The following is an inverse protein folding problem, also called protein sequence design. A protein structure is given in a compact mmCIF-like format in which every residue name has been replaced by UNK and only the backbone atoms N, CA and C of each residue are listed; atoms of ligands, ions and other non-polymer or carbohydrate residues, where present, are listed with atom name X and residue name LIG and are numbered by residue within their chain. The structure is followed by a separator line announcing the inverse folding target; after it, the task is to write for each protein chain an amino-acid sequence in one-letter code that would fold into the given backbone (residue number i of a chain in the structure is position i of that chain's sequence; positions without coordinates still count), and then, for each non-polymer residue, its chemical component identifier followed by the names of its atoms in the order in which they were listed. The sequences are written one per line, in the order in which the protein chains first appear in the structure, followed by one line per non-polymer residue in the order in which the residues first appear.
data_IF_302824481942
#
_entry.id   IF_302824481942
#
_cell.length_a   1.000
_cell.length_b   1.000
_cell.length_c   1.000
_cell.angle_alpha   90.00
_cell.angle_beta   90.00
_cell.angle_gamma   90.00
#
_symmetry.space_group_name_H-M   'P 1'
#
loop_
_entity.id
_entity.type
_entity.pdbx_description
1 polymer ?
#
# COMPACT_ATOMS: atom_id res chain seq x y z
N UNK A 1 -15.04 61.05 -18.65
CA UNK A 1 -15.57 59.96 -17.68
C UNK A 1 -16.40 58.95 -18.83
N UNK A 2 -17.54 59.93 -18.98
CA UNK A 2 -18.37 59.29 -19.91
C UNK A 2 -17.97 58.00 -21.09
N UNK A 3 -16.81 58.71 -22.30
CA UNK A 3 -16.63 57.61 -23.43
C UNK A 3 -15.52 56.58 -22.86
N UNK A 4 -15.27 56.71 -21.69
CA UNK A 4 -14.04 55.43 -20.89
C UNK A 4 -14.98 54.27 -20.47
N UNK A 5 -16.26 54.39 -19.53
CA UNK A 5 -17.63 53.89 -19.25
C UNK A 5 -18.23 53.22 -20.61
N UNK A 6 -18.16 53.63 -22.10
CA UNK A 6 -18.79 53.20 -23.10
C UNK A 6 -18.03 52.11 -24.03
N UNK A 7 -16.69 52.15 -23.73
CA UNK A 7 -15.55 51.84 -24.04
C UNK A 7 -15.55 50.25 -23.12
N UNK A 8 -15.56 50.15 -22.12
CA UNK A 8 -15.52 48.76 -21.61
C UNK A 8 -16.69 48.35 -21.26
N UNK A 9 -18.04 48.86 -21.59
CA UNK A 9 -19.39 47.93 -21.54
C UNK A 9 -19.65 47.71 -22.78
N UNK A 10 -18.95 47.92 -23.88
CA UNK A 10 -18.62 47.42 -25.35
C UNK A 10 -18.17 46.21 -25.32
N UNK A 11 -16.70 45.79 -24.48
CA UNK A 11 -15.88 45.01 -24.33
C UNK A 11 -16.57 44.33 -23.83
N UNK A 12 -17.37 44.44 -22.48
CA UNK A 12 -17.93 43.41 -21.51
C UNK A 12 -19.09 42.91 -23.04
N UNK A 13 -19.60 43.41 -23.40
CA UNK A 13 -20.71 42.74 -24.63
C UNK A 13 -20.19 42.05 -25.41
N UNK A 14 -19.09 42.51 -25.37
CA UNK A 14 -18.33 41.60 -26.79
C UNK A 14 -17.87 40.37 -25.77
N UNK A 15 -17.24 40.05 -24.98
CA UNK A 15 -16.80 38.82 -24.08
C UNK A 15 -18.20 38.24 -23.84
N UNK A 16 -19.16 39.11 -23.69
CA UNK A 16 -20.37 37.78 -22.98
C UNK A 16 -21.08 37.22 -24.64
N UNK A 17 -20.82 37.88 -25.67
CA UNK A 17 -21.18 37.28 -26.93
C UNK A 17 -20.07 36.32 -27.49
N UNK A 18 -18.77 35.94 -26.77
CA UNK A 18 -17.94 35.30 -26.82
C UNK A 18 -18.28 33.85 -26.01
N UNK A 19 -19.49 33.58 -25.94
CA UNK A 19 -19.87 32.29 -25.19
C UNK A 19 -20.05 31.36 -25.72
N UNK A 20 -18.81 30.64 -26.49
CA UNK A 20 -18.34 29.57 -26.97
C UNK A 20 -19.10 28.29 -26.32
N UNK A 21 -20.20 28.14 -27.04
CA UNK A 21 -20.88 26.73 -26.17
C UNK A 21 -20.21 25.84 -26.60
N UNK A 22 -19.04 24.64 -25.79
CA UNK A 22 -18.70 23.71 -26.27
C UNK A 22 -19.78 23.01 -25.71
N UNK A 23 -20.65 22.43 -26.89
CA UNK A 23 -21.37 21.19 -26.62
C UNK A 23 -20.20 20.24 -26.97
N UNK A 24 -19.82 19.19 -25.82
CA UNK A 24 -19.51 18.17 -25.90
C UNK A 24 -19.85 17.17 -26.80
N UNK A 25 -19.99 16.82 -28.29
CA UNK A 25 -20.36 16.18 -28.98
C UNK A 25 -20.31 14.55 -28.33
N UNK A 26 -21.31 13.94 -28.57
CA UNK A 26 -21.31 12.04 -28.37
C UNK A 26 -21.34 11.48 -29.54
N UNK A 27 -20.12 10.64 -29.58
CA UNK A 27 -19.96 9.27 -30.69
C UNK A 27 -19.90 7.92 -30.43
N UNK A 28 -20.93 7.56 -30.69
CA UNK A 28 -20.59 5.68 -30.55
C UNK A 28 -20.21 4.45 -31.30
N UNK A 29 -19.76 3.75 -30.54
CA UNK A 29 -18.36 2.85 -31.22
C UNK A 29 -19.08 1.52 -31.16
N UNK A 30 -19.57 0.73 -32.70
CA UNK A 30 -20.21 -0.37 -32.67
C UNK A 30 -19.61 -0.87 -33.55
N UNK A 31 -19.71 -2.48 -33.47
CA UNK A 31 -18.98 -3.12 -34.21
C UNK A 31 -19.49 -3.29 -35.74
N UNK A 32 -21.13 -2.87 -35.80
CA UNK A 32 -21.23 -2.58 -37.28
C UNK A 32 -22.09 -1.22 -37.84
N UNK A 33 -22.01 -0.33 -36.75
CA UNK A 33 -22.10 0.83 -36.75
C UNK A 33 -21.76 1.77 -38.15
N UNK A 34 -21.88 2.90 -38.41
CA UNK A 34 -20.79 3.86 -39.14
C UNK A 34 -19.68 4.27 -38.48
N UNK A 35 -19.34 4.06 -36.95
CA UNK A 35 -18.33 3.96 -36.28
C UNK A 35 -17.92 2.65 -35.61
N UNK A 36 -16.90 2.02 -36.23
CA UNK A 36 -16.57 0.58 -36.16
C UNK A 36 -15.61 0.24 -34.78
N UNK A 37 -14.64 1.45 -35.30
CA UNK A 37 -13.32 1.27 -34.31
C UNK A 37 -13.47 2.46 -33.79
N UNK A 38 -12.84 2.16 -32.17
CA UNK A 38 -12.18 3.02 -31.47
C UNK A 38 -11.18 3.98 -31.54
N UNK A 39 -9.96 3.48 -32.90
CA UNK A 39 -9.45 4.41 -33.95
C UNK A 39 -10.26 5.42 -34.21
N UNK A 40 -11.08 5.23 -35.30
CA UNK A 40 -12.10 5.99 -36.14
C UNK A 40 -13.03 6.66 -34.85
N UNK A 41 -13.51 6.73 -34.20
CA UNK A 41 -13.94 7.42 -33.18
C UNK A 41 -13.40 8.52 -32.82
N UNK A 42 -11.77 8.23 -31.76
CA UNK A 42 -10.92 8.99 -31.84
C UNK A 42 -10.88 10.25 -32.46
N UNK A 43 -10.13 9.41 -34.46
CA UNK A 43 -10.52 10.59 -35.21
C UNK A 43 -11.15 11.47 -35.56
N UNK A 44 -12.37 11.10 -35.10
CA UNK A 44 -13.75 12.11 -35.34
C UNK A 44 -14.00 13.00 -34.27
N UNK A 45 -13.65 12.62 -33.53
CA UNK A 45 -14.10 13.27 -32.00
C UNK A 45 -13.47 14.91 -31.89
N UNK A 46 -13.76 15.83 -31.09
CA UNK A 46 -13.67 16.84 -30.66
C UNK A 46 -13.14 16.59 -29.31
N UNK A 47 -12.45 17.86 -28.96
CA UNK A 47 -11.98 18.09 -27.46
C UNK A 47 -13.10 18.09 -26.40
N UNK A 48 -12.94 17.49 -25.71
CA UNK A 48 -14.43 16.41 -24.32
C UNK A 48 -15.30 15.95 -24.75
N UNK A 49 -15.11 15.66 -26.14
CA UNK A 49 -16.39 14.79 -26.69
C UNK A 49 -16.18 13.73 -25.61
N UNK A 50 -17.41 12.98 -25.65
CA UNK A 50 -18.02 11.50 -25.04
C UNK A 50 -18.07 10.62 -26.15
N UNK A 51 -17.01 9.09 -25.95
CA UNK A 51 -17.36 8.14 -26.78
C UNK A 51 -17.71 7.33 -26.19
N UNK A 52 -19.02 6.59 -26.42
CA UNK A 52 -19.35 5.49 -25.49
C UNK A 52 -18.66 4.18 -26.53
N UNK A 53 -18.44 2.82 -25.67
CA UNK A 53 -18.12 1.89 -26.66
C UNK A 53 -18.38 0.92 -26.41
N UNK A 54 -20.02 -0.05 -26.85
CA UNK A 54 -20.63 -0.49 -27.24
C UNK A 54 -20.03 -1.87 -26.98
N UNK A 55 -20.64 -3.00 -26.28
CA UNK A 55 -19.71 -4.27 -25.92
C UNK A 55 -19.73 -5.11 -27.38
N UNK A 56 -18.69 -5.12 -27.57
CA UNK A 56 -17.96 -6.05 -28.64
C UNK A 56 -16.18 -6.63 -28.24
N UNK A 57 -15.69 -7.32 -29.02
CA UNK A 57 -14.28 -7.48 -28.88
C UNK A 57 -13.36 -6.15 -29.96
N UNK A 58 -12.83 -5.80 -29.48
CA UNK A 58 -11.90 -4.48 -30.19
C UNK A 58 -10.29 -5.40 -29.67
N UNK A 59 -9.71 -5.26 -31.09
CA UNK A 59 -8.32 -6.11 -31.83
C UNK A 59 -7.74 -4.47 -32.53
N UNK A 60 -7.39 -3.74 -32.04
CA UNK A 60 -7.19 -2.66 -33.28
C UNK A 60 -5.96 -2.17 -33.09
N UNK A 61 -4.90 -2.95 -31.99
CA UNK A 61 -3.47 -2.47 -31.59
C UNK A 61 -3.44 -1.56 -30.65
N UNK A 62 -2.32 -1.09 -31.01
CA UNK A 62 -2.24 0.29 -30.04
C UNK A 62 -2.78 1.29 -30.14
N UNK A 63 -3.70 1.81 -29.19
CA UNK A 63 -4.94 3.32 -29.43
C UNK A 63 -4.33 4.26 -28.97
N UNK A 64 -3.67 5.16 -29.72
CA UNK A 64 -3.47 6.12 -29.07
C UNK A 64 -4.20 7.54 -28.58
N UNK A 65 -4.57 8.13 -27.30
CA UNK A 65 -5.41 8.68 -27.02
C UNK A 65 -4.74 10.22 -27.32
N UNK A 66 -4.80 10.95 -28.04
CA UNK A 66 -3.63 11.89 -28.36
C UNK A 66 -4.82 13.56 -28.06
N UNK A 67 -6.36 13.34 -27.79
CA UNK A 67 -6.93 14.39 -27.37
C UNK A 67 -7.70 14.15 -25.95
N UNK A 68 -8.11 15.49 -25.40
CA UNK A 68 -9.11 15.16 -23.74
C UNK A 68 -10.35 14.46 -24.47
N UNK A 69 -10.65 13.38 -23.92
CA UNK A 69 -12.17 12.77 -24.01
C UNK A 69 -12.41 12.14 -23.19
N UNK A 70 -13.72 11.40 -22.93
CA UNK A 70 -14.24 10.53 -22.28
C UNK A 70 -14.74 9.57 -22.28
N UNK A 71 -13.61 8.44 -22.54
CA UNK A 71 -13.68 6.58 -23.24
C UNK A 71 -14.67 6.41 -22.26
N UNK A 72 -15.69 5.58 -22.79
CA UNK A 72 -16.70 5.33 -21.37
C UNK A 72 -17.30 3.37 -22.51
N UNK A 73 -17.17 2.51 -21.85
CA UNK A 73 -17.28 1.30 -21.96
C UNK A 73 -18.89 0.99 -21.59
N UNK A 74 -19.24 0.73 -22.80
CA UNK A 74 -20.92 0.19 -22.32
C UNK A 74 -20.89 -1.71 -22.70
N UNK A 75 -21.51 -1.90 -21.11
CA UNK A 75 -21.46 -3.64 -20.55
C UNK A 75 -20.10 -4.46 -20.98
N UNK A 76 -18.92 -3.43 -20.60
CA UNK A 76 -17.76 -4.31 -20.65
C UNK A 76 -17.33 -4.73 -22.07
N UNK A 77 -16.99 -3.42 -22.93
CA UNK A 77 -16.44 -4.18 -23.89
C UNK A 77 -14.69 -4.42 -23.88
N UNK A 78 -14.32 -5.16 -24.86
CA UNK A 78 -12.87 -5.76 -24.82
C UNK A 78 -11.64 -5.19 -25.53
N UNK A 79 -10.80 -4.19 -25.20
CA UNK A 79 -9.64 -4.50 -26.06
C UNK A 79 -8.74 -5.10 -25.74
N UNK A 80 -8.03 -5.88 -26.74
CA UNK A 80 -7.58 -7.17 -26.43
C UNK A 80 -6.08 -6.86 -27.71
N UNK A 81 -4.94 -6.68 -26.57
CA UNK A 81 -3.55 -6.15 -27.28
C UNK A 81 -3.05 -7.81 -27.44
N UNK A 82 -4.07 -8.93 -27.76
CA UNK A 82 -3.40 -10.20 -28.22
C UNK A 82 -2.17 -10.18 -27.77
N UNK A 83 -1.65 -10.02 -26.93
CA UNK A 83 -0.05 -10.28 -26.52
C UNK A 83 0.72 -9.38 -27.15
N UNK A 84 0.44 -8.55 -28.14
CA UNK A 84 1.87 -8.36 -29.12
C UNK A 84 2.36 -6.96 -28.75
N UNK A 85 1.48 -5.57 -28.18
CA UNK A 85 1.31 -4.71 -27.74
C UNK A 85 1.09 -4.33 -26.69
N UNK A 86 1.34 -2.60 -26.43
CA UNK A 86 0.88 -2.20 -25.55
C UNK A 86 -0.44 -1.59 -25.83
N UNK A 87 -2.10 -1.07 -25.00
CA UNK A 87 -2.57 -1.80 -25.63
C UNK A 87 -3.88 -0.17 -25.82
N UNK A 88 -3.73 0.48 -24.62
CA UNK A 88 -4.23 2.05 -24.95
C UNK A 88 -2.49 2.92 -24.29
N UNK A 89 -2.49 3.69 -25.01
CA UNK A 89 -1.28 4.93 -24.81
C UNK A 89 -2.38 6.17 -24.60
N UNK A 90 -2.26 6.97 -23.85
CA UNK A 90 -2.99 8.51 -23.54
C UNK A 90 -1.60 9.55 -23.60
N UNK A 91 -1.51 10.67 -24.16
CA UNK A 91 -1.09 11.78 -24.28
C UNK A 91 -1.76 13.03 -23.98
N UNK A 92 -2.82 12.90 -23.54
CA UNK A 92 -3.35 14.33 -23.64
C UNK A 92 -3.74 14.00 -22.70
N UNK A 93 -3.87 15.81 -21.99
CA UNK A 93 -4.55 16.04 -20.01
C UNK A 93 -5.67 15.34 -20.21
N UNK A 94 -6.28 15.29 -18.98
CA UNK A 94 -7.56 15.25 -18.91
C UNK A 94 -9.01 14.04 -19.41
N UNK A 95 -7.97 12.84 -19.75
CA UNK A 95 -8.26 11.72 -20.41
C UNK A 95 -9.41 11.18 -19.39
N UNK A 96 -10.40 10.32 -19.59
CA UNK A 96 -11.08 9.78 -18.79
C UNK A 96 -11.42 8.32 -19.70
N UNK A 97 -11.19 7.19 -19.00
CA UNK A 97 -11.25 5.53 -19.41
C UNK A 97 -12.02 5.37 -18.28
N UNK A 98 -13.01 4.62 -18.75
CA UNK A 98 -13.74 3.57 -18.37
C UNK A 98 -14.75 2.82 -18.33
N UNK A 99 -14.96 1.57 -17.75
CA UNK A 99 -16.11 0.80 -17.60
C UNK A 99 -15.56 -0.54 -19.04
N UNK A 100 -14.03 -0.35 -19.42
CA UNK A 100 -13.51 -1.19 -19.97
C UNK A 100 -12.74 -2.32 -19.63
N UNK A 101 -12.75 -3.74 -20.08
CA UNK A 101 -11.82 -5.28 -20.04
C UNK A 101 -10.71 -4.88 -21.10
N UNK A 102 -9.78 -4.59 -20.10
CA UNK A 102 -8.67 -4.30 -21.41
C UNK A 102 -7.48 -5.57 -20.94
N UNK A 103 -7.14 -6.50 -21.94
CA UNK A 103 -6.34 -8.08 -21.74
C UNK A 103 -5.33 -7.84 -22.48
N UNK A 104 -4.26 -8.38 -22.33
CA UNK A 104 -2.97 -9.37 -22.88
C UNK A 104 -2.26 -8.15 -23.40
N UNK A 105 -1.83 -7.12 -22.49
CA UNK A 105 -0.95 -6.01 -23.26
C UNK A 105 0.75 -6.77 -22.95
N UNK A 106 1.62 -7.12 -24.26
CA UNK A 106 2.73 -8.29 -24.57
C UNK A 106 3.41 -7.64 -23.52
N UNK A 107 4.14 -8.77 -22.72
CA UNK A 107 5.56 -8.97 -22.09
C UNK A 107 6.86 -8.53 -23.19
N UNK A 108 7.27 -7.57 -22.34
CA UNK A 108 8.29 -7.61 -22.96
C UNK A 108 10.06 -6.74 -22.10
N UNK A 109 10.85 -7.26 -22.41
CA UNK A 109 12.29 -7.37 -21.62
C UNK A 109 12.89 -5.80 -21.91
N UNK A 110 12.68 -4.91 -23.00
CA UNK A 110 12.87 -3.99 -23.49
C UNK A 110 11.87 -2.82 -23.20
N UNK A 111 10.56 -2.78 -23.16
CA UNK A 111 9.70 -1.78 -23.25
C UNK A 111 8.40 -2.45 -21.88
N UNK A 112 7.95 -1.22 -21.20
CA UNK A 112 7.36 -1.10 -20.77
C UNK A 112 5.47 -1.20 -20.80
N UNK A 113 5.07 -2.29 -21.92
CA UNK A 113 3.86 -2.34 -22.29
C UNK A 113 3.12 -2.66 -21.54
N UNK A 114 1.75 -1.59 -21.54
CA UNK A 114 0.87 -1.51 -20.55
C UNK A 114 -0.80 -2.23 -21.19
N UNK A 115 -1.60 -1.99 -19.86
CA UNK A 115 -3.21 -1.73 -20.53
C UNK A 115 -3.07 -0.84 -20.54
N UNK A 116 -3.27 0.25 -19.98
CA UNK A 116 -3.21 1.86 -19.91
C UNK A 116 -1.58 2.35 -19.92
N UNK A 117 -1.23 2.91 -20.64
CA UNK A 117 -0.02 3.55 -20.49
C UNK A 117 -0.28 5.28 -20.36
N UNK A 118 0.00 6.20 -19.31
CA UNK A 118 -0.25 7.60 -19.79
C UNK A 118 1.24 8.16 -19.15
N UNK A 119 1.17 9.02 -20.29
CA UNK A 119 2.74 9.66 -20.49
C UNK A 119 2.50 11.86 -20.45
N UNK A 120 2.96 11.98 -19.87
CA UNK A 120 3.22 13.05 -19.56
C UNK A 120 1.65 14.39 -20.03
N UNK A 121 1.11 13.46 -18.71
CA UNK A 121 -0.43 14.52 -19.21
C UNK A 121 -0.66 14.93 -17.12
N UNK A 122 -1.76 15.90 -17.66
CA UNK A 122 -2.45 16.41 -16.71
C UNK A 122 -3.93 15.64 -16.23
N UNK A 123 -4.62 15.24 -15.01
CA UNK A 123 -6.20 15.08 -14.73
C UNK A 123 -6.19 13.81 -15.29
N UNK A 124 -5.42 13.14 -15.61
CA UNK A 124 -6.44 11.88 -16.50
C UNK A 124 -6.97 10.88 -15.41
N UNK A 125 -8.22 10.27 -15.30
CA UNK A 125 -9.12 9.28 -14.41
C UNK A 125 -9.14 8.20 -15.49
N UNK A 126 -8.68 7.15 -14.71
CA UNK A 126 -9.16 5.99 -14.46
C UNK A 126 -10.03 4.97 -13.74
N UNK A 127 -11.15 4.99 -13.85
CA UNK A 127 -11.99 4.46 -12.91
C UNK A 127 -13.08 3.22 -13.64
N UNK A 128 -13.34 1.99 -12.88
CA UNK A 128 -14.14 1.10 -13.02
C UNK A 128 -13.38 0.32 -13.88
N UNK A 129 -12.38 0.10 -14.56
CA UNK A 129 -11.47 -1.01 -15.95
C UNK A 129 -11.59 -2.32 -14.86
N UNK A 130 -11.29 -3.12 -15.89
CA UNK A 130 -11.02 -4.69 -15.62
C UNK A 130 -9.82 -4.91 -16.16
N UNK A 131 -8.23 -4.85 -15.92
CA UNK A 131 -7.19 -4.92 -16.35
C UNK A 131 -6.99 -6.50 -16.15
N UNK A 132 -6.87 -7.70 -17.37
CA UNK A 132 -6.51 -8.64 -17.05
C UNK A 132 -5.65 -9.44 -18.06
N UNK A 133 -4.72 -9.91 -17.27
CA UNK A 133 -3.24 -10.44 -17.89
C UNK A 133 -2.08 -9.61 -18.45
N UNK A 134 -2.09 -8.48 -18.39
CA UNK A 134 -1.55 -7.43 -18.79
C UNK A 134 -0.04 -7.49 -18.25
N UNK A 135 0.98 -7.35 -18.70
CA UNK A 135 2.48 -6.76 -18.46
C UNK A 135 2.22 -5.81 -17.22
N UNK A 136 2.09 -4.82 -17.71
CA UNK A 136 1.88 -3.37 -16.70
C UNK A 136 0.18 -3.42 -17.05
N UNK A 137 -0.44 -3.12 -15.68
CA UNK A 137 -1.82 -3.18 -15.73
C UNK A 137 -2.01 -1.26 -15.55
N UNK A 138 -1.27 -0.42 -15.30
CA UNK A 138 -1.51 1.52 -15.14
C UNK A 138 0.23 1.23 -15.67
N UNK A 139 0.44 1.94 -16.35
CA UNK A 139 2.07 2.85 -16.41
C UNK A 139 2.01 4.20 -16.70
N UNK A 140 2.42 4.90 -15.85
CA UNK A 140 2.36 6.48 -15.63
C UNK A 140 3.35 7.01 -15.83
N UNK A 141 3.38 8.02 -16.34
CA UNK A 141 5.40 8.96 -16.14
C UNK A 141 4.82 9.86 -16.25
N UNK A 142 5.76 10.74 -15.33
CA UNK A 142 6.03 12.50 -15.92
C UNK A 142 4.03 13.01 -15.82
N UNK A 143 3.64 12.41 -14.97
CA UNK A 143 1.85 13.06 -14.85
C UNK A 143 1.58 13.39 -13.65
N UNK A 144 0.81 14.38 -13.85
CA UNK A 144 0.12 15.22 -12.41
C UNK A 144 -1.66 14.83 -12.51
N UNK A 145 -2.15 15.12 -10.75
CA UNK A 145 -3.58 15.35 -10.51
C UNK A 145 -3.97 14.30 -11.32
N UNK A 146 -3.53 13.46 -11.51
CA UNK A 146 -4.45 12.09 -11.96
C UNK A 146 -4.99 10.97 -10.79
N UNK A 147 -6.16 10.41 -11.35
CA UNK A 147 -7.19 9.48 -10.68
C UNK A 147 -7.04 8.09 -10.97
N UNK A 148 -7.00 7.05 -9.89
CA UNK A 148 -6.81 5.56 -10.37
C UNK A 148 -7.62 5.20 -9.29
N UNK A 149 -9.25 4.64 -9.76
CA UNK A 149 -10.35 4.33 -9.00
C UNK A 149 -11.01 2.96 -9.32
N UNK A 150 -11.63 2.25 -8.54
CA UNK A 150 -12.40 1.35 -8.42
C UNK A 150 -11.87 0.02 -9.89
N UNK A 151 -10.77 -0.14 -9.53
CA UNK A 151 -10.36 -0.66 -11.11
C UNK A 151 -10.08 -2.31 -10.25
N UNK A 152 -10.01 -3.47 -11.11
CA UNK A 152 -9.67 -4.82 -10.47
C UNK A 152 -8.45 -5.17 -11.75
N UNK A 153 -7.38 -5.55 -11.33
CA UNK A 153 -6.54 -5.19 -12.19
C UNK A 153 -5.95 -6.44 -11.68
N UNK A 154 -5.41 -7.39 -12.77
CA UNK A 154 -4.79 -9.02 -11.91
C UNK A 154 -4.29 -9.87 -13.29
N UNK A 155 -2.86 -10.33 -12.95
CA UNK A 155 -1.98 -11.00 -13.75
C UNK A 155 -2.28 -12.57 -13.40
N UNK A 156 -1.84 -13.31 -13.84
CA UNK A 156 -1.39 -14.81 -13.75
C UNK A 156 0.54 -15.32 -14.00
N UNK A 157 0.91 -13.89 -13.48
CA UNK A 157 2.05 -13.96 -13.93
C UNK A 157 2.55 -15.20 -12.59
N UNK A 158 4.12 -15.97 -12.84
CA UNK A 158 4.64 -17.01 -11.88
C UNK A 158 6.05 -16.46 -11.58
N UNK A 159 6.75 -16.14 -12.50
CA UNK A 159 8.45 -15.54 -12.24
C UNK A 159 7.95 -13.96 -12.41
N UNK A 160 8.84 -13.07 -11.93
CA UNK A 160 9.07 -11.75 -11.23
C UNK A 160 9.97 -11.37 -13.07
N UNK A 161 10.77 -12.18 -13.79
CA UNK A 161 11.35 -11.68 -14.99
C UNK A 161 10.49 -10.99 -16.30
N UNK A 162 9.52 -12.19 -16.30
CA UNK A 162 8.38 -11.96 -16.83
C UNK A 162 6.86 -11.41 -16.66
N UNK A 163 7.24 -10.58 -15.21
CA UNK A 163 5.76 -9.76 -14.80
C UNK A 163 6.24 -8.50 -14.56
N UNK A 164 5.06 -7.49 -14.71
CA UNK A 164 4.93 -6.07 -14.49
C UNK A 164 4.38 -5.71 -13.85
N UNK A 165 3.81 -4.84 -13.43
CA UNK A 165 3.27 -4.29 -12.21
C UNK A 165 1.81 -4.00 -12.15
N UNK A 166 1.14 -4.24 -11.18
CA UNK A 166 -0.45 -3.53 -11.27
C UNK A 166 -0.31 -2.04 -11.65
N UNK A 167 -0.29 -1.16 -10.74
CA UNK A 167 -0.46 -0.34 -10.92
C UNK A 167 1.46 0.54 -10.67
N UNK A 168 1.75 1.06 -12.11
CA UNK A 168 3.39 1.40 -11.83
C UNK A 168 3.30 3.28 -12.13
N UNK A 169 3.96 4.01 -11.46
CA UNK A 169 4.33 5.36 -11.31
C UNK A 169 5.63 5.79 -11.16
N UNK A 170 6.12 6.78 -12.08
CA UNK A 170 7.23 7.06 -12.81
C UNK A 170 7.20 8.31 -12.70
N UNK A 171 7.78 9.06 -12.08
CA UNK A 171 8.45 10.61 -12.16
C UNK A 171 6.79 11.32 -12.06
N UNK A 172 5.43 10.96 -10.83
CA UNK A 172 4.52 11.57 -10.90
C UNK A 172 3.94 12.51 -9.81
N UNK A 173 3.09 13.37 -10.05
CA UNK A 173 2.72 13.92 -8.88
C UNK A 173 1.39 14.10 -8.41
N UNK A 174 0.80 14.27 -7.01
CA UNK A 174 -0.21 14.38 -6.65
C UNK A 174 -1.63 13.54 -6.98
N UNK A 175 -1.24 11.79 -7.64
CA UNK A 175 -1.67 10.89 -7.63
C UNK A 175 -2.89 10.40 -6.85
N UNK A 176 -4.17 10.16 -7.09
CA UNK A 176 -4.87 9.56 -6.12
C UNK A 176 -5.19 8.16 -6.57
N UNK A 177 -4.84 6.93 -5.98
CA UNK A 177 -5.23 5.53 -5.96
C UNK A 177 -6.00 4.96 -4.90
N UNK A 178 -7.13 4.52 -5.28
CA UNK A 178 -8.22 4.29 -4.67
C UNK A 178 -9.10 3.30 -4.57
N UNK A 179 -9.47 2.68 -3.83
CA UNK A 179 -10.46 1.10 -3.92
C UNK A 179 -10.32 0.43 -5.11
N UNK A 180 -8.82 0.31 -5.55
CA UNK A 180 -8.22 -0.43 -6.45
C UNK A 180 -8.50 -2.06 -5.48
N UNK A 181 -8.32 -3.13 -6.56
CA UNK A 181 -8.29 -4.45 -6.11
C UNK A 181 -7.22 -4.86 -7.52
N UNK A 182 -5.98 -5.03 -6.79
CA UNK A 182 -4.85 -5.87 -7.20
C UNK A 182 -4.22 -7.00 -7.25
N UNK A 183 -3.67 -8.47 -8.25
CA UNK A 183 -3.62 -9.72 -7.20
C UNK A 183 -2.66 -9.70 -9.05
N UNK A 184 -1.71 -10.86 -8.26
CA UNK A 184 -0.82 -11.65 -9.55
C UNK A 184 0.14 -11.02 -10.02
N UNK A 185 0.61 -9.81 -9.85
CA UNK A 185 1.65 -8.77 -10.35
C UNK A 185 2.93 -8.81 -9.49
N UNK A 186 4.00 -8.58 -10.44
CA UNK A 186 5.21 -8.14 -9.68
C UNK A 186 5.22 -7.94 -8.58
N UNK A 187 4.94 -6.78 -8.93
CA UNK A 187 4.77 -5.74 -7.50
C UNK A 187 3.03 -5.47 -7.92
N UNK A 188 2.42 -4.99 -6.63
CA UNK A 188 1.02 -4.52 -6.76
C UNK A 188 0.81 -3.27 -7.25
N UNK A 189 1.39 -2.56 -5.98
CA UNK A 189 1.63 -0.90 -6.40
C UNK A 189 3.18 -0.21 -6.39
N UNK A 190 3.41 0.42 -7.36
CA UNK A 190 5.02 0.54 -7.37
C UNK A 190 5.22 2.17 -7.88
N UNK A 191 5.95 3.04 -7.01
CA UNK A 191 6.21 3.98 -7.01
C UNK A 191 7.43 4.47 -7.13
N UNK A 192 8.45 5.45 -8.01
CA UNK A 192 9.79 5.90 -8.06
C UNK A 192 9.95 7.20 -8.67
N UNK A 193 10.49 8.05 -7.67
CA UNK A 193 10.17 9.48 -7.58
C UNK A 193 8.63 10.11 -7.53
N UNK A 194 8.09 9.59 -6.96
CA UNK A 194 6.36 10.04 -6.28
C UNK A 194 6.36 10.93 -5.30
N UNK A 195 5.47 12.14 -5.48
CA UNK A 195 5.44 13.04 -4.92
C UNK A 195 3.87 13.54 -4.44
N UNK A 196 3.80 13.91 -3.14
CA UNK A 196 2.47 14.29 -2.81
C UNK A 196 0.62 13.82 -2.80
N UNK A 197 0.98 11.84 -3.06
CA UNK A 197 0.02 11.19 -3.63
C UNK A 197 -0.40 10.44 -2.36
N UNK A 198 -1.47 10.13 -2.78
CA UNK A 198 -2.93 9.54 -2.13
C UNK A 198 -3.17 7.98 -2.25
N UNK A 199 -3.06 6.98 -1.34
CA UNK A 199 -3.01 6.11 -1.61
C UNK A 199 -4.38 5.32 -0.56
N UNK A 200 -5.52 5.15 -0.72
CA UNK A 200 -6.49 4.77 0.03
C UNK A 200 -7.54 3.27 -0.33
N UNK A 201 -7.87 2.31 0.81
CA UNK A 201 -8.72 1.48 0.24
C UNK A 201 -8.05 0.40 -0.53
N UNK A 202 -7.37 0.40 -1.18
CA UNK A 202 -6.67 -0.73 -1.89
C UNK A 202 -6.53 -1.77 -1.17
N UNK A 203 -6.53 -3.35 -2.06
CA UNK A 203 -6.57 -4.61 -1.59
C UNK A 203 -5.57 -4.71 -2.67
N UNK A 204 -4.40 -5.14 -2.43
CA UNK A 204 -3.25 -5.51 -3.15
C UNK A 204 -2.83 -6.97 -2.53
N UNK A 205 -2.91 -7.67 -3.09
CA UNK A 205 -2.51 -9.32 -2.33
C UNK A 205 -2.35 -10.44 -3.31
N UNK A 206 -1.51 -11.66 -3.37
CA UNK A 206 -0.88 -11.88 -3.98
C UNK A 206 -0.02 -12.25 -5.24
N UNK A 207 0.71 -10.77 -5.06
CA UNK A 207 1.84 -10.49 -5.72
C UNK A 207 3.09 -11.13 -5.53
N UNK A 208 3.81 -11.23 -6.26
CA UNK A 208 5.18 -12.22 -6.20
C UNK A 208 5.98 -11.63 -5.00
N UNK A 209 6.53 -10.06 -5.75
CA UNK A 209 7.15 -9.31 -4.23
C UNK A 209 6.22 -8.89 -3.62
N UNK A 210 6.03 -7.47 -3.72
CA UNK A 210 5.49 -6.47 -2.83
C UNK A 210 3.52 -6.17 -3.00
N UNK A 211 3.25 -5.83 -1.90
CA UNK A 211 1.97 -5.34 -2.46
C UNK A 211 1.96 -3.80 -2.73
N UNK A 212 2.59 -3.32 -1.98
CA UNK A 212 3.49 -1.70 -2.13
C UNK A 212 5.17 -1.16 -2.50
N UNK A 213 5.89 -0.79 -3.17
CA UNK A 213 6.82 -0.90 -3.70
C UNK A 213 7.52 0.41 -3.85
N UNK A 214 8.10 1.53 -3.27
CA UNK A 214 7.91 2.55 -2.64
C UNK A 214 10.27 3.10 -2.68
N UNK A 215 10.19 4.12 -3.72
CA UNK A 215 11.54 4.74 -3.56
C UNK A 215 11.57 5.71 -4.23
N UNK A 216 12.05 6.79 -3.18
CA UNK A 216 12.33 8.17 -3.63
C UNK A 216 11.28 8.66 -3.69
N UNK A 217 10.23 8.58 -2.72
CA UNK A 217 8.92 9.16 -3.19
C UNK A 217 8.03 9.79 -2.04
N UNK A 218 8.81 11.33 -2.17
CA UNK A 218 8.38 12.19 -1.02
C UNK A 218 6.77 12.63 -0.76
N UNK A 219 6.65 12.72 0.85
CA UNK A 219 5.19 13.66 1.01
C UNK A 219 3.98 12.90 0.50
N UNK A 220 4.14 11.01 0.61
CA UNK A 220 2.86 10.35 0.28
C UNK A 220 2.08 9.87 1.47
N UNK A 221 1.02 9.70 1.57
CA UNK A 221 -0.26 8.93 2.58
C UNK A 221 -0.75 7.64 2.04
N UNK A 222 -0.63 6.81 2.69
CA UNK A 222 -1.42 5.53 2.34
C UNK A 222 -1.90 5.30 3.77
N UNK A 223 -3.03 5.30 3.21
CA UNK A 223 -4.60 5.26 4.16
C UNK A 223 -5.51 3.51 4.19
N UNK A 224 -5.59 3.13 5.35
CA UNK A 224 -7.05 1.74 4.91
C UNK A 224 -6.85 1.10 3.71
N UNK A 225 -5.00 0.41 3.45
CA UNK A 225 -5.09 -0.15 2.36
C UNK A 225 -4.55 -2.11 2.97
N UNK A 226 -5.11 -3.05 2.12
CA UNK A 226 -5.01 -4.28 2.46
C UNK A 226 -3.77 -4.61 1.91
N UNK A 227 -2.55 -4.82 2.47
CA UNK A 227 -1.33 -6.10 1.65
C UNK A 227 -0.97 -7.23 2.52
N UNK A 228 -1.71 -8.22 2.18
CA UNK A 228 -2.13 -9.35 2.31
C UNK A 228 -1.39 -10.98 1.31
N UNK A 229 -0.99 -11.94 1.74
CA UNK A 229 -0.24 -12.82 1.10
C UNK A 229 0.32 -12.91 -0.13
N UNK A 230 1.41 -11.44 0.01
CA UNK A 230 2.16 -10.69 -1.14
C UNK A 230 3.89 -11.68 -0.78
N UNK A 231 4.42 -12.31 -1.66
CA UNK A 231 6.22 -12.44 -1.00
C UNK A 231 6.36 -11.21 -0.09
N UNK A 232 6.23 -10.30 0.32
CA UNK A 232 6.07 -9.43 1.07
C UNK A 232 5.02 -8.20 0.75
N UNK A 233 4.76 -7.46 2.20
CA UNK A 233 3.77 -6.73 2.36
C UNK A 233 4.24 -5.06 1.82
N UNK A 234 5.09 -4.62 2.25
CA UNK A 234 5.38 -3.16 1.48
C UNK A 234 6.99 -2.77 2.10
N UNK A 235 7.08 -2.52 0.95
CA UNK A 235 8.99 -1.97 1.22
C UNK A 235 8.92 -0.42 0.80
N UNK A 236 9.23 0.66 1.65
CA UNK A 236 9.31 2.01 1.67
C UNK A 236 10.89 2.41 1.85
N UNK A 237 11.37 3.26 0.70
CA UNK A 237 13.23 3.28 0.71
C UNK A 237 13.56 4.66 -0.26
N UNK A 238 13.98 5.35 0.98
CA UNK A 238 15.09 6.25 0.05
C UNK A 238 14.27 7.54 0.50
N UNK A 239 13.01 8.05 1.35
CA UNK A 239 11.85 8.81 1.32
C UNK A 239 12.23 9.19 2.85
N UNK A 240 11.46 10.72 2.34
CA UNK A 240 10.58 11.38 3.78
C UNK A 240 9.29 11.61 4.06
N UNK A 241 8.96 11.91 5.04
CA UNK A 241 7.48 12.11 5.54
C UNK A 241 6.56 11.74 5.16
N UNK A 242 6.50 10.20 4.99
CA UNK A 242 5.50 9.31 4.49
C UNK A 242 4.69 9.14 5.97
N UNK A 243 3.45 9.11 5.51
CA UNK A 243 2.37 8.51 6.69
C UNK A 243 1.20 7.54 6.21
N UNK A 244 1.63 6.27 7.02
CA UNK A 244 1.46 5.03 6.56
C UNK A 244 0.29 4.86 7.85
N UNK A 245 -1.61 5.11 7.69
CA UNK A 245 -2.16 5.24 8.80
C UNK A 245 -2.95 4.02 8.08
N UNK A 246 -3.76 3.36 9.19
CA UNK A 246 -4.65 1.92 9.66
C UNK A 246 -4.96 0.73 8.40
N UNK A 247 -3.75 0.87 7.97
CA UNK A 247 -3.47 -0.25 6.98
C UNK A 247 -3.19 -1.63 7.38
N UNK A 248 -3.98 -2.98 6.86
CA UNK A 248 -3.60 -4.12 7.20
C UNK A 248 -2.13 -4.52 6.53
N UNK A 249 -1.57 -5.47 7.33
CA UNK A 249 -0.14 -6.04 6.51
C UNK A 249 -0.73 -7.48 6.88
N UNK A 250 -1.13 -8.99 6.53
CA UNK A 250 -1.41 -9.78 6.66
C UNK A 250 -0.42 -11.26 5.62
N UNK A 251 -0.09 -11.84 6.97
CA UNK A 251 0.11 -13.10 6.32
C UNK A 251 1.12 -13.21 5.29
N UNK A 252 2.30 -12.11 5.06
CA UNK A 252 2.94 -11.96 4.20
C UNK A 252 4.64 -12.97 4.79
N UNK A 253 4.27 -14.01 3.82
CA UNK A 253 5.51 -15.20 4.50
C UNK A 253 6.39 -15.49 3.60
N UNK A 254 7.35 -15.72 4.15
CA UNK A 254 8.90 -16.12 3.39
C UNK A 254 10.03 -15.81 3.84
N UNK A 255 11.06 -16.44 3.49
CA UNK A 255 12.56 -16.23 4.04
C UNK A 255 13.00 -15.24 4.48
N UNK A 256 12.85 -14.13 3.88
CA UNK A 256 12.73 -12.41 3.58
C UNK A 256 12.13 -11.52 3.70
N UNK A 257 10.89 -12.37 3.91
CA UNK A 257 9.17 -11.44 4.00
C UNK A 257 9.40 -10.33 5.34
N UNK A 258 8.52 -9.18 5.13
CA UNK A 258 7.97 -8.26 6.45
C UNK A 258 6.81 -7.84 5.68
N UNK A 259 5.88 -7.80 6.76
CA UNK A 259 4.91 -6.54 6.80
C UNK A 259 5.43 -5.29 6.13
N UNK A 260 6.21 -4.64 6.51
CA UNK A 260 6.89 -3.08 6.37
C UNK A 260 7.92 -3.10 6.45
N UNK A 261 8.57 -2.92 5.12
CA UNK A 261 10.08 -2.65 5.47
C UNK A 261 10.41 -1.43 5.20
N UNK A 262 11.37 -0.59 5.87
CA UNK A 262 11.71 1.31 6.11
C UNK A 262 13.42 0.49 5.85
N UNK A 263 13.82 1.59 4.51
CA UNK A 263 14.93 1.66 4.36
C UNK A 263 15.50 2.85 4.50
N UNK A 264 16.55 3.47 4.56
CA UNK A 264 16.47 5.06 5.18
C UNK A 264 15.27 5.83 4.76
N UNK A 265 14.29 5.91 5.47
CA UNK A 265 13.20 7.00 5.66
C UNK A 265 13.09 7.76 6.83
N UNK A 266 13.07 8.75 6.79
CA UNK A 266 12.79 9.82 7.59
C UNK A 266 11.65 10.71 8.27
N UNK A 267 11.20 11.08 9.13
CA UNK A 267 10.39 11.92 9.68
C UNK A 267 9.18 11.39 8.80
N UNK A 268 8.84 10.31 9.25
CA UNK A 268 7.73 9.77 8.81
C UNK A 268 6.67 8.96 9.72
N UNK A 269 5.52 9.15 9.69
CA UNK A 269 4.36 8.27 10.72
C UNK A 269 3.57 6.94 10.44
N UNK A 270 3.71 6.44 11.28
CA UNK A 270 3.38 4.81 11.48
C UNK A 270 1.87 4.49 12.61
N UNK A 271 0.95 4.48 12.42
CA UNK A 271 -0.02 4.52 12.87
C UNK A 271 -1.26 3.99 12.68
N UNK A 272 -1.85 3.46 14.09
CA UNK A 272 -2.92 2.53 13.91
C UNK A 272 -3.09 1.39 12.63
N UNK A 273 -2.10 0.97 12.31
CA UNK A 273 -1.90 -0.05 11.51
C UNK A 273 -2.09 -1.51 12.03
N UNK A 274 -2.68 -2.41 11.71
CA UNK A 274 -2.38 -4.44 11.60
C UNK A 274 -1.10 -5.12 10.79
N UNK A 275 -0.42 -5.20 12.04
CA UNK A 275 0.39 -6.06 11.50
C UNK A 275 0.33 -7.65 12.57
N UNK A 276 -0.62 -8.22 11.39
CA UNK A 276 -1.11 -9.81 11.68
C UNK A 276 -0.33 -11.25 11.00
N UNK A 277 0.17 -12.58 11.52
CA UNK A 277 0.89 -13.06 11.00
C UNK A 277 1.81 -12.78 10.06
N UNK A 278 3.14 -12.21 10.16
CA UNK A 278 3.66 -11.30 9.01
C UNK A 278 4.98 -12.41 9.46
N UNK A 279 5.92 -12.84 8.75
CA UNK A 279 7.70 -13.71 9.32
C UNK A 279 8.17 -12.00 9.84
N UNK A 280 7.74 -11.08 9.69
CA UNK A 280 8.01 -10.05 10.27
C UNK A 280 7.45 -8.91 10.01
N UNK A 281 6.88 -7.94 11.36
CA UNK A 281 5.95 -7.32 11.07
C UNK A 281 6.77 -5.81 10.64
N UNK A 282 7.79 -5.39 11.40
CA UNK A 282 8.04 -3.59 10.70
C UNK A 282 9.52 -4.48 10.83
N UNK A 283 10.13 -3.96 9.79
CA UNK A 283 12.08 -3.92 9.74
C UNK A 283 12.19 -2.38 9.37
N UNK A 284 13.27 -2.21 10.19
CA UNK A 284 13.94 -0.68 9.88
C UNK A 284 15.24 -0.90 9.95
N UNK A 285 15.47 -0.29 9.01
CA UNK A 285 17.18 -0.36 8.56
C UNK A 285 17.32 1.40 8.22
N UNK A 286 18.71 1.77 9.02
CA UNK A 286 18.72 3.34 8.46
C UNK A 286 18.04 4.57 8.87
N UNK A 287 16.80 3.95 9.31
CA UNK A 287 15.40 4.93 9.07
C UNK A 287 15.42 5.58 10.75
N UNK A 288 15.25 6.99 10.37
CA UNK A 288 15.27 7.86 11.49
C UNK A 288 13.80 8.61 12.25
N UNK A 289 13.83 9.00 13.29
CA UNK A 289 12.77 10.23 13.50
C UNK A 289 11.18 9.45 13.41
N UNK A 290 11.22 8.07 13.47
CA UNK A 290 9.54 7.60 13.00
C UNK A 290 9.14 7.58 14.21
N UNK A 291 7.65 7.82 13.73
CA UNK A 291 6.40 8.00 14.97
C UNK A 291 5.44 6.47 14.72
N UNK A 292 5.97 5.48 15.43
CA UNK A 292 5.60 4.31 15.49
C UNK A 292 4.25 4.02 16.40
N UNK A 293 3.30 4.66 16.62
CA UNK A 293 2.16 5.00 17.23
C UNK A 293 0.71 3.97 17.36
N UNK A 294 0.04 3.70 18.26
CA UNK A 294 -0.76 2.69 18.55
C UNK A 294 -1.54 1.88 17.00
N UNK A 295 -0.07 1.04 16.79
CA UNK A 295 -0.20 -0.25 15.84
C UNK A 295 -0.43 -1.49 16.86
N UNK A 296 -0.40 -2.59 15.79
CA UNK A 296 -1.25 -3.45 16.57
C UNK A 296 -0.53 -4.91 16.03
N UNK A 297 0.78 -5.22 16.64
CA UNK A 297 1.80 -6.15 16.34
C UNK A 297 0.88 -7.57 16.81
N UNK A 298 0.71 -8.33 16.13
CA UNK A 298 0.00 -9.63 16.32
C UNK A 298 0.53 -10.16 16.02
N UNK A 299 0.20 -12.09 16.33
CA UNK A 299 1.16 -13.13 16.46
C UNK A 299 2.03 -13.43 14.94
N UNK A 300 2.97 -12.19 14.73
CA UNK A 300 4.44 -12.63 13.57
C UNK A 300 5.24 -13.34 14.39
N UNK A 301 6.05 -13.56 13.57
CA UNK A 301 7.41 -14.08 13.90
C UNK A 301 8.10 -13.01 14.68
N UNK A 302 8.48 -11.78 14.33
CA UNK A 302 8.95 -10.62 14.67
C UNK A 302 8.18 -9.80 14.64
N UNK A 303 7.82 -9.27 15.53
CA UNK A 303 6.81 -7.93 15.59
C UNK A 303 7.77 -6.34 14.97
N UNK A 304 8.69 -6.05 15.49
CA UNK A 304 9.46 -5.55 15.21
C UNK A 304 11.08 -5.75 15.41
N UNK A 305 11.65 -5.66 13.80
CA UNK A 305 13.06 -5.60 13.86
C UNK A 305 14.32 -3.83 13.87
N UNK A 306 14.77 -3.43 15.03
CA UNK A 306 15.06 -1.85 14.80
C UNK A 306 16.64 -2.30 14.53
N UNK A 307 17.35 -1.85 13.52
CA UNK A 307 18.95 -1.64 13.57
C UNK A 307 19.51 -0.72 13.91
N UNK A 308 20.69 -0.89 14.22
CA UNK A 308 21.89 0.19 15.15
C UNK A 308 21.70 1.36 14.67
N UNK A 309 21.50 1.86 13.03
CA UNK A 309 21.66 2.53 12.17
C UNK A 309 20.13 3.17 11.91
N UNK A 310 19.04 2.66 12.70
CA UNK A 310 18.01 3.39 12.85
C UNK A 310 17.72 3.83 14.24
N UNK A 311 17.62 5.45 13.79
CA UNK A 311 17.77 6.43 15.69
C UNK A 311 16.80 7.20 15.82
N UNK A 312 16.74 7.50 16.91
CA UNK A 312 15.31 8.28 17.20
C UNK A 312 13.71 8.36 16.85
N UNK A 313 13.44 6.85 16.80
CA UNK A 313 12.37 6.62 16.30
C UNK A 313 11.86 6.16 17.98
N UNK A 314 10.47 6.32 17.83
CA UNK A 314 9.61 6.55 19.01
C UNK A 314 8.54 5.32 19.14
N UNK A 315 8.11 4.40 19.85
CA UNK A 315 7.04 3.16 19.73
C UNK A 315 6.25 3.50 20.50
N UNK A 316 5.18 3.98 20.71
CA UNK A 316 4.47 4.56 21.72
C UNK A 316 2.96 3.95 21.26
N UNK A 317 2.28 3.52 22.31
CA UNK A 317 0.81 2.95 22.73
C UNK A 317 0.46 1.98 21.86
N UNK A 318 1.74 0.73 21.29
CA UNK A 318 1.44 -0.11 20.44
C UNK A 318 0.69 -1.18 21.23
N UNK A 319 0.34 -2.47 20.29
CA UNK A 319 -0.62 -3.30 21.18
C UNK A 319 0.35 -4.96 20.57
N UNK A 320 1.47 -5.18 21.31
CA UNK A 320 2.37 -6.43 21.33
C UNK A 320 1.59 -7.63 21.58
N UNK A 321 0.85 -8.36 20.28
CA UNK A 321 0.52 -9.48 21.16
C UNK A 321 0.68 -10.89 20.49
N UNK A 322 0.90 -11.74 21.35
CA UNK A 322 1.28 -13.21 20.94
C UNK A 322 2.02 -13.08 19.83
N UNK A 323 3.03 -12.33 19.85
CA UNK A 323 4.82 -12.81 18.60
C UNK A 323 5.27 -13.64 19.27
N UNK A 324 6.09 -14.40 18.11
CA UNK A 324 7.22 -15.19 18.51
C UNK A 324 8.42 -14.45 19.68
N UNK A 325 8.53 -13.20 18.39
CA UNK A 325 9.84 -11.98 18.75
C UNK A 325 9.16 -10.64 19.16
N UNK A 326 8.99 -9.68 20.62
CA UNK A 326 8.18 -8.83 20.37
C UNK A 326 9.30 -8.03 19.75
N UNK A 327 10.77 -7.34 19.65
CA UNK A 327 11.86 -6.64 19.12
C UNK A 327 12.85 -7.71 19.24
N UNK A 328 13.22 -7.06 17.79
CA UNK A 328 14.62 -7.46 17.56
C UNK A 328 15.81 -6.67 17.22
N UNK A 329 17.28 -6.88 17.10
CA UNK A 329 18.20 -5.42 17.40
C UNK A 329 19.30 -6.02 17.22
N UNK A 330 20.76 -5.47 16.20
CA UNK A 330 21.88 -6.25 16.29
C UNK A 330 23.22 -5.12 17.04
N UNK A 331 22.20 -4.53 17.67
CA UNK A 331 22.94 -3.74 19.14
C UNK A 331 22.93 -3.75 20.19
N UNK A 332 23.86 -3.50 20.92
CA UNK A 332 23.94 -3.17 22.56
C UNK A 332 23.90 -1.98 22.68
N UNK A 333 23.52 -0.94 21.90
CA UNK A 333 23.43 0.60 21.84
C UNK A 333 22.51 0.83 20.94
N UNK A 334 21.08 1.40 21.60
CA UNK A 334 20.47 2.00 20.85
C UNK A 334 19.45 3.17 21.42
N UNK A 335 19.19 4.26 20.12
CA UNK A 335 18.80 5.13 20.65
C UNK A 335 17.35 5.28 20.55
N UNK A 336 16.74 4.40 20.36
CA UNK A 336 15.24 4.73 19.87
C UNK A 336 14.55 4.16 21.62
N UNK A 337 13.04 4.80 21.48
CA UNK A 337 12.05 4.87 23.12
C UNK A 337 10.75 3.90 22.67
N UNK A 338 11.05 3.20 23.73
CA UNK A 338 10.01 2.91 23.88
C UNK A 338 8.56 2.89 24.62
N UNK A 339 7.91 3.31 24.94
CA UNK A 339 6.91 4.05 25.92
C UNK A 339 5.05 3.33 25.82
N UNK A 340 5.17 3.57 26.99
CA UNK A 340 2.74 3.19 26.86
C UNK A 340 3.01 2.11 25.79
N UNK A 341 3.98 1.11 26.09
CA UNK A 341 3.25 0.09 25.08
C UNK A 341 2.37 -1.14 25.51
N UNK A 342 1.24 -1.90 25.21
CA UNK A 342 1.36 -3.20 26.41
C UNK A 342 1.76 -4.46 25.43
N UNK A 343 2.13 -4.83 26.13
CA UNK A 343 3.28 -6.42 26.00
C UNK A 343 2.15 -7.93 26.53
N UNK A 344 1.86 -8.55 25.58
CA UNK A 344 1.57 -9.65 26.10
C UNK A 344 1.84 -10.72 27.39
N UNK A 345 3.30 -10.20 27.38
CA UNK A 345 4.82 -11.36 27.64
C UNK A 345 4.54 -10.49 29.12
N UNK A 346 4.10 -9.16 29.57
CA UNK A 346 4.51 -8.76 30.83
C UNK A 346 3.59 -9.17 32.12
N UNK A 347 4.61 -9.50 32.46
CA UNK A 347 4.33 -10.20 34.22
C UNK A 347 4.52 -9.27 35.33
N UNK A 348 5.28 -7.94 34.71
CA UNK A 348 4.66 -6.81 36.33
C UNK A 348 3.71 -6.78 36.81
N UNK A 349 3.72 -5.95 37.97
CA UNK A 349 2.35 -5.61 38.46
C UNK A 349 2.13 -4.11 38.50
N UNK A 350 1.17 -3.51 39.21
CA UNK A 350 0.60 -2.29 39.38
C UNK A 350 0.25 -1.21 40.92
N UNK A 351 0.93 -1.50 41.86
CA UNK A 351 0.62 -1.47 42.99
C UNK A 351 -0.03 -0.31 43.51
N UNK A 352 -0.07 1.05 42.50
CA UNK A 352 -0.33 2.55 42.85
C UNK A 352 -1.78 2.44 41.86
N UNK A 353 -2.28 1.52 41.04
CA UNK A 353 -3.56 1.00 40.20
C UNK A 353 -3.32 2.37 39.45
N UNK A 354 -2.79 2.76 38.39
CA UNK A 354 -2.53 3.99 37.87
C UNK A 354 -2.84 3.30 36.08
N UNK A 355 -2.35 1.87 36.28
CA UNK A 355 -2.66 1.09 34.68
C UNK A 355 -1.18 0.97 34.09
N UNK A 356 -0.48 1.55 34.83
CA UNK A 356 0.86 1.42 33.86
C UNK A 356 1.64 0.23 34.99
N UNK A 357 2.57 -0.36 34.63
CA UNK A 357 3.21 -1.15 34.86
C UNK A 357 4.86 -0.85 35.55
N UNK A 358 4.59 -1.26 37.08
CA UNK A 358 5.69 -0.46 38.07
C UNK A 358 6.91 -0.78 37.79
N UNK A 359 6.77 -1.95 36.94
CA UNK A 359 8.62 -3.00 36.75
C UNK A 359 8.61 -2.25 35.61
N UNK A 360 9.88 -2.25 34.72
CA UNK A 360 10.05 -1.91 33.66
C UNK A 360 10.14 -3.19 32.80
N UNK A 361 9.64 -3.22 31.61
CA UNK A 361 9.83 -3.96 30.38
C UNK A 361 11.02 -4.14 29.24
N UNK A 362 11.29 -5.18 28.96
CA UNK A 362 12.65 -5.65 28.41
C UNK A 362 11.96 -6.35 27.37
N UNK A 363 11.59 -5.74 25.89
CA UNK A 363 11.13 -6.34 24.81
C UNK A 363 12.28 -7.35 24.12
N UNK A 364 13.59 -6.76 23.89
CA UNK A 364 14.89 -7.66 23.49
C UNK A 364 15.30 -8.45 24.46
N UNK A 365 15.16 -9.99 24.15
CA UNK A 365 15.58 -11.55 24.48
C UNK A 365 17.03 -11.85 24.29
N UNK A 366 17.31 -12.25 25.02
CA UNK A 366 18.76 -12.84 24.85
C UNK A 366 18.79 -13.75 23.76
N UNK A 367 17.75 -14.41 23.58
CA UNK A 367 17.81 -15.27 22.15
C UNK A 367 17.38 -14.67 21.15
N UNK A 368 16.80 -13.90 21.23
CA UNK A 368 16.81 -13.06 19.57
C UNK A 368 18.02 -12.52 19.00
N UNK A 369 18.87 -12.26 20.26
CA UNK A 369 20.21 -11.57 19.49
C UNK A 369 21.10 -12.76 19.37
N UNK A 370 20.94 -14.01 19.63
CA UNK A 370 22.13 -15.42 19.13
C UNK A 370 21.33 -15.32 18.12
N UNK A 371 19.62 -15.60 17.38
CA UNK A 371 18.98 -15.58 16.70
C UNK A 371 19.60 -14.96 15.18
N UNK A 372 19.98 -13.83 16.01
CA UNK A 372 20.45 -12.74 14.96
C UNK A 372 21.80 -12.89 14.36
N UNK A 373 22.47 -13.56 15.40
CA UNK A 373 24.03 -13.55 15.18
C UNK A 373 23.58 -14.99 13.83
N UNK A 374 23.01 -16.30 14.40
CA UNK A 374 23.50 -17.21 13.76
C UNK A 374 21.47 -17.73 13.76
N UNK A 375 20.91 -17.72 12.53
CA UNK A 375 19.58 -17.88 12.08
C UNK A 375 18.97 -19.20 12.22
N UNK A 376 20.42 -19.89 12.09
CA UNK A 376 20.30 -21.61 11.98
C UNK A 376 19.57 -22.50 13.76
N UNK A 377 20.01 -20.98 15.12
CA UNK A 377 19.06 -21.85 16.21
C UNK A 377 17.88 -21.12 16.18
N UNK A 378 16.87 -20.94 15.32
CA UNK A 378 15.38 -20.72 14.92
C UNK A 378 15.01 -21.82 15.71
N UNK A 379 15.59 -23.47 15.33
CA UNK A 379 15.34 -24.61 15.24
C UNK A 379 14.83 -24.57 17.02
N UNK A 380 15.69 -24.27 18.06
CA UNK A 380 15.50 -24.04 19.26
C UNK A 380 14.51 -23.29 20.29
N UNK A 381 14.04 -22.92 19.15
CA UNK A 381 12.80 -22.04 19.56
C UNK A 381 11.57 -21.92 20.79
N UNK A 382 11.78 -23.37 20.58
CA UNK A 382 10.34 -24.04 21.42
C UNK A 382 10.80 -24.81 22.39
N UNK A 383 12.10 -25.02 22.75
CA UNK A 383 13.14 -26.12 23.27
C UNK A 383 12.93 -25.40 24.84
N UNK A 384 13.01 -26.68 25.44
CA UNK A 384 13.67 -26.64 27.08
C UNK A 384 14.68 -25.33 27.72
N UNK A 385 15.21 -25.58 26.91
CA UNK A 385 16.96 -24.42 26.94
C UNK A 385 16.02 -23.33 26.58
N UNK A 386 15.69 -22.65 25.80
CA UNK A 386 14.91 -21.67 25.74
C UNK A 386 13.87 -21.42 26.58
N UNK A 387 12.80 -22.12 27.37
CA UNK A 387 12.64 -21.96 28.64
C UNK A 387 13.15 -21.65 29.81
N UNK A 388 14.13 -22.95 29.75
CA UNK A 388 15.30 -22.34 30.84
C UNK A 388 16.05 -20.78 30.84
N UNK A 389 16.22 -19.90 29.37
CA UNK A 389 16.67 -18.94 29.16
C UNK A 389 16.33 -17.57 29.69
N UNK A 390 15.09 -18.12 29.21
CA UNK A 390 13.77 -16.69 29.33
C UNK A 390 13.53 -16.54 31.30
N UNK A 391 13.37 -17.65 31.86
CA UNK A 391 13.38 -17.83 33.19
C UNK A 391 14.93 -16.99 33.93
N UNK A 392 15.91 -17.39 33.50
CA UNK A 392 16.97 -17.18 33.69
C UNK A 392 17.00 -15.27 33.68
N UNK A 393 16.67 -14.98 32.41
CA UNK A 393 16.96 -13.38 31.85
C UNK A 393 15.66 -12.79 33.18
N UNK A 394 14.83 -13.61 33.53
CA UNK A 394 13.40 -12.74 34.49
C UNK A 394 14.42 -12.70 36.60
N UNK A 395 15.51 -13.47 36.27
CA UNK A 395 15.76 -14.03 37.99
C UNK A 395 16.86 -12.99 37.92
N UNK A 396 17.97 -12.97 36.89
CA UNK A 396 19.28 -12.56 36.15
C UNK A 396 19.13 -11.22 35.56
N UNK A 397 18.40 -9.68 35.57
CA UNK A 397 18.45 -8.77 34.52
C UNK A 397 19.85 -8.79 34.01
N UNK A 398 20.24 -8.22 34.90
CA UNK A 398 22.28 -8.32 34.13
C UNK A 398 22.22 -9.29 32.81
N UNK A 399 21.52 -10.57 32.68
CA UNK A 399 21.72 -11.67 31.51
C UNK A 399 21.32 -10.77 30.10
N UNK A 400 20.77 -9.66 30.17
CA UNK A 400 19.48 -9.35 29.37
C UNK A 400 19.98 -7.77 28.85
N UNK A 401 20.41 -7.83 27.31
CA UNK A 401 20.87 -6.58 27.18
C UNK A 401 20.02 -4.97 27.48
N UNK A 402 20.71 -4.49 28.00
CA UNK A 402 20.41 -2.77 28.66
C UNK A 402 19.39 -2.09 27.62
N UNK A 403 19.49 -2.46 26.70
CA UNK A 403 18.61 -1.80 25.01
C UNK A 403 16.97 -1.96 25.23
N UNK A 404 16.77 -0.93 24.73
CA UNK A 404 15.51 -1.17 24.26
C UNK A 404 14.55 -0.89 25.57
N UNK A 405 14.06 -0.62 26.68
CA UNK A 405 13.71 -0.57 27.45
C UNK A 405 12.03 0.04 27.78
N UNK A 406 10.94 -0.26 27.79
CA UNK A 406 9.69 0.46 28.31
C UNK A 406 9.46 0.61 29.83
N UNK A 407 9.57 1.80 30.25
CA UNK A 407 9.19 2.39 31.75
C UNK A 407 8.06 2.45 31.78
N UNK A 408 7.26 2.56 30.93
CA UNK A 408 6.17 2.67 31.48
C UNK A 408 5.25 1.55 30.74
N UNK A 409 5.08 0.16 30.85
CA UNK A 409 4.34 -0.76 30.01
C UNK A 409 3.24 -0.67 30.81
N UNK A 410 2.00 -0.79 29.59
CA UNK A 410 0.47 -0.82 29.69
C UNK A 410 0.49 -2.14 31.01
N UNK A 411 -0.74 -2.14 31.86
CA UNK A 411 -1.56 -3.05 32.29
C UNK A 411 -2.26 -3.78 31.37
N UNK A 412 -2.99 -2.74 30.72
CA UNK A 412 -4.24 -3.43 29.87
C UNK A 412 -3.96 -2.71 28.41
N UNK A 413 -5.32 -4.15 27.61
CA UNK A 413 -4.99 -3.53 26.32
C UNK A 413 -5.31 -2.18 26.08
N UNK A 414 -5.23 -1.50 25.25
CA UNK A 414 -6.03 -0.26 24.42
C UNK A 414 -7.55 -0.26 24.30
N UNK A 415 -8.55 0.21 24.30
CA UNK A 415 -9.84 0.58 24.25
C UNK A 415 -10.25 0.26 22.62
N UNK A 416 -9.55 1.20 22.06
CA UNK A 416 -9.26 1.05 20.59
C UNK A 416 -8.78 -0.23 19.96
N UNK A 417 -8.44 -1.35 20.54
CA UNK A 417 -7.67 -2.28 19.93
C UNK A 417 -9.07 -2.77 19.13
N UNK A 418 -10.00 -3.27 19.25
CA UNK A 418 -11.04 -3.87 19.00
C UNK A 418 -11.74 -3.11 17.40
N UNK A 419 -11.16 -2.07 17.15
CA UNK A 419 -11.66 -1.17 15.57
C UNK A 419 -10.62 -1.78 15.12
N UNK A 420 -9.35 -1.81 15.40
CA UNK A 420 -8.08 -2.27 14.52
C UNK A 420 -7.64 -3.85 13.93
N UNK A 421 -7.98 -4.30 14.97
CA UNK A 421 -7.79 -5.56 15.46
C UNK A 421 -9.19 -6.85 15.42
N UNK A 422 -9.29 -7.38 14.14
CA UNK A 422 -10.76 -8.34 13.92
C UNK A 422 -10.54 -9.12 13.00
N UNK A 423 -9.54 -10.22 13.90
CA UNK A 423 -9.29 -11.68 13.36
C UNK A 423 -10.31 -12.34 12.56
N UNK A 424 -11.86 -12.08 12.84
CA UNK A 424 -12.60 -12.79 12.06
C UNK A 424 -13.41 -12.44 10.93
N UNK A 425 -13.23 -11.08 10.86
CA UNK A 425 -13.25 -10.21 9.59
C UNK A 425 -12.33 -10.53 8.73
N UNK A 426 -10.72 -11.09 8.99
CA UNK A 426 -9.38 -11.09 8.21
C UNK A 426 -9.42 -12.73 7.54
N UNK A 427 -10.51 -13.27 8.19
CA UNK A 427 -10.51 -15.00 8.05
C UNK A 427 -11.43 -15.39 6.99
N UNK A 428 -12.66 -14.33 7.11
CA UNK A 428 -13.47 -14.41 6.12
C UNK A 428 -14.91 -15.80 6.31
N UNK A 429 -15.20 -15.25 7.73
CA UNK A 429 -16.73 -15.82 8.33
C UNK A 429 -16.59 -16.43 9.57
N UNK A 430 -18.04 -16.06 10.20
CA UNK A 430 -17.95 -16.38 12.00
C UNK A 430 -17.69 -17.56 12.41
N UNK A 431 -17.38 -18.83 11.87
CA UNK A 431 -17.20 -20.20 12.42
C UNK A 431 -15.46 -20.29 12.66
N UNK A 432 -14.86 -19.42 12.32
CA UNK A 432 -13.47 -19.55 12.58
C UNK A 432 -12.87 -19.32 13.90
N UNK A 433 -14.11 -18.03 14.28
CA UNK A 433 -13.86 -16.97 15.10
C UNK A 433 -13.92 -17.52 16.62
N UNK A 434 -15.13 -18.21 16.66
CA UNK A 434 -15.79 -18.93 18.12
C UNK A 434 -14.52 -19.88 18.70
N UNK A 435 -13.29 -20.28 17.92
CA UNK A 435 -12.39 -21.03 18.72
C UNK A 435 -11.32 -20.38 19.27
N UNK A 436 -11.36 -18.98 18.76
CA UNK A 436 -10.22 -17.97 19.74
C UNK A 436 -10.47 -17.61 20.59
N UNK A 437 -11.95 -17.01 21.22
CA UNK A 437 -11.92 -16.19 22.46
C UNK A 437 -12.54 -16.95 23.18
N UNK A 438 -13.27 -18.25 23.10
CA UNK A 438 -13.00 -19.56 24.43
C UNK A 438 -11.81 -19.54 24.83
N UNK A 439 -10.86 -19.82 23.97
CA UNK A 439 -9.30 -20.24 24.56
C UNK A 439 -8.51 -18.91 25.33
N UNK A 440 -9.09 -17.67 24.95
CA UNK A 440 -8.47 -16.73 25.45
C UNK A 440 -8.70 -15.89 27.20
N UNK A 441 -10.27 -16.25 27.23
CA UNK A 441 -11.07 -16.01 28.64
C UNK A 441 -10.90 -17.14 29.49
N UNK A 442 -10.47 -18.67 29.16
CA UNK A 442 -10.30 -19.46 30.13
C UNK A 442 -8.72 -19.14 30.79
N UNK A 443 -8.00 -17.95 30.68
CA UNK A 443 -7.17 -17.44 31.01
C UNK A 443 -6.48 -16.31 31.84
N UNK A 444 -7.58 -15.65 31.66
CA UNK A 444 -8.33 -14.04 32.40
C UNK A 444 -9.03 -14.36 33.85
N UNK A 445 -8.82 -16.02 34.11
CA UNK A 445 -10.14 -16.14 35.42
C UNK A 445 -9.12 -17.10 36.54
N UNK A 446 -7.58 -17.53 36.07
CA UNK A 446 -7.18 -18.20 37.55
C UNK A 446 -5.83 -17.36 37.34
#
# INVERSE_FOLDING_TARGET
MKKRIFKNFAIIVLLSQISIVCFAGELTVEPNGTISTIEQALTQAQPHDTIYVNKALYREGNIVIGLPVTLIGVDWPVIDGENAHEVLTVTADSVTIKGFTIRNAAISYIEENAAIKVKETLGCIIDGNRLLNNFFGVYMEQSEAATITNNEISSVAKREANSGNGIHLWYCKSITIRNNRISGHRDGIYFEFVEHSKISGNISEHNLRYGLHFMFSNHCRYTKNTFRSNGAGVAVMYTHNVEMVENIFAQNWGSASFGLLLKEITDSEIRRNLFWQNTLGVYTEGSNRLQVNDNVFAQNGWAVRVMANSMQNHFAGNQFLENSFDVATNSRQNFNTFEGNYWSAYRGYDLNRDGIGDVPFRPVRLFSLIVEKQSASLILLRSFFIDMLDLAEQMLPMLTPETLIDRKPMMKRAKWLAEVYRPEAMLGGEDQAKTFYDRNEAVAQH
#
